data_IF_737610514214
#
_entry.id   IF_737610514214
#
_cell.length_a   1.000
_cell.length_b   1.000
_cell.length_c   1.000
_cell.angle_alpha   90.00
_cell.angle_beta   90.00
_cell.angle_gamma   90.00
#
_symmetry.space_group_name_H-M   'P 1'
#
loop_
_entity.id
_entity.type
_entity.pdbx_description
1 polymer ?
#
# COMPACT_ATOMS: atom_id res chain seq x y z
N UNK A 1 -21.93 -3.63 24.18
CA UNK A 1 -21.40 -4.65 23.44
C UNK A 1 -22.89 -5.49 22.87
N UNK A 2 -22.44 -5.07 21.57
CA UNK A 2 -23.73 -5.28 20.46
C UNK A 2 -22.83 -6.99 20.31
N UNK A 3 -23.86 -8.24 20.19
CA UNK A 3 -23.88 -9.41 20.31
C UNK A 3 -23.90 -9.34 18.46
N UNK A 4 -22.71 -9.84 18.01
CA UNK A 4 -22.97 -10.16 17.00
C UNK A 4 -23.29 -11.62 16.09
N UNK A 5 -23.90 -11.42 15.33
CA UNK A 5 -24.43 -12.53 15.03
C UNK A 5 -23.03 -13.68 14.26
N UNK A 6 -23.01 -15.00 14.41
CA UNK A 6 -21.69 -15.47 14.22
C UNK A 6 -21.35 -15.59 12.66
N UNK A 7 -20.12 -15.56 12.07
CA UNK A 7 -20.18 -15.38 10.44
C UNK A 7 -20.08 -17.06 10.15
N UNK A 8 -20.66 -17.41 9.20
CA UNK A 8 -20.49 -19.29 8.58
C UNK A 8 -18.98 -18.78 8.45
N UNK A 9 -18.40 -20.31 9.22
CA UNK A 9 -16.83 -20.15 8.99
C UNK A 9 -16.77 -20.65 7.52
N UNK A 10 -15.12 -19.95 7.56
CA UNK A 10 -14.91 -20.97 6.16
C UNK A 10 -13.73 -22.62 6.20
N UNK A 11 -14.22 -23.61 5.45
CA UNK A 11 -13.30 -24.44 5.71
C UNK A 11 -13.12 -24.64 4.52
N UNK A 12 -11.76 -24.06 3.69
CA UNK A 12 -11.33 -24.07 2.80
C UNK A 12 -9.49 -24.54 3.01
N UNK A 13 -9.33 -25.78 2.51
CA UNK A 13 -7.82 -26.35 2.01
C UNK A 13 -7.10 -25.13 1.36
N UNK A 14 -6.21 -24.96 1.56
CA UNK A 14 -5.16 -24.26 0.90
C UNK A 14 -4.93 -25.04 -0.25
N UNK A 15 -5.33 -24.76 -1.64
CA UNK A 15 -4.98 -25.26 -2.42
C UNK A 15 -5.64 -24.10 -3.50
N UNK A 16 -4.62 -23.66 -4.34
CA UNK A 16 -4.28 -22.08 -5.03
C UNK A 16 -4.51 -20.80 -4.81
N UNK A 17 -3.29 -20.27 -4.86
CA UNK A 17 -3.72 -18.74 -4.17
C UNK A 17 -4.78 -18.07 -5.85
N UNK A 18 -6.17 -17.99 -5.11
CA UNK A 18 -6.89 -17.01 -5.16
C UNK A 18 -8.29 -17.59 -5.44
N UNK A 19 -8.84 -18.80 -4.96
CA UNK A 19 -10.33 -19.55 -5.40
C UNK A 19 -10.30 -20.23 -4.77
N UNK A 20 -11.02 -20.26 -3.45
CA UNK A 20 -11.81 -20.83 -2.70
C UNK A 20 -13.44 -20.92 -3.30
N UNK A 21 -13.75 -21.98 -4.66
CA UNK A 21 -15.07 -21.90 -5.16
C UNK A 21 -16.41 -22.52 -4.06
N UNK A 22 -15.63 -22.96 -2.95
CA UNK A 22 -17.08 -23.30 -1.57
C UNK A 22 -17.08 -22.70 -0.72
N UNK A 23 -16.81 -21.23 -1.05
CA UNK A 23 -17.38 -20.12 -0.12
C UNK A 23 -18.35 -19.49 -0.54
N UNK A 24 -19.52 -19.58 0.31
CA UNK A 24 -20.62 -19.58 0.61
C UNK A 24 -20.58 -17.41 0.43
N UNK A 25 -20.49 -17.13 -0.47
CA UNK A 25 -19.73 -15.37 -0.45
C UNK A 25 -21.52 -14.78 -0.28
N UNK A 26 -22.69 -15.52 -0.93
CA UNK A 26 -24.05 -15.11 -0.70
C UNK A 26 -24.70 -14.74 0.98
N UNK A 27 -23.99 -15.91 1.59
CA UNK A 27 -24.34 -15.62 3.47
C UNK A 27 -23.42 -14.32 3.38
N UNK A 28 -22.36 -14.51 3.15
CA UNK A 28 -21.47 -13.41 3.71
C UNK A 28 -21.93 -12.19 3.25
N UNK A 29 -22.68 -12.11 1.61
CA UNK A 29 -22.84 -10.49 1.34
C UNK A 29 -24.79 -9.91 2.17
N UNK A 30 -25.22 -11.29 2.64
CA UNK A 30 -25.94 -11.24 3.17
C UNK A 30 -26.10 -10.54 4.81
N UNK A 31 -24.85 -10.92 5.11
CA UNK A 31 -24.83 -10.09 6.48
C UNK A 31 -24.29 -9.31 6.47
N UNK A 32 -23.80 -8.55 5.55
CA UNK A 32 -23.61 -6.91 5.42
C UNK A 32 -24.61 -5.87 5.55
N UNK A 33 -24.46 -4.67 5.90
CA UNK A 33 -25.58 -4.04 6.54
C UNK A 33 -25.21 -2.86 5.10
N UNK A 34 -26.53 -2.82 4.67
CA UNK A 34 -26.29 -1.42 3.32
C UNK A 34 -27.05 -0.32 3.82
N UNK A 35 -26.85 0.63 2.95
CA UNK A 35 -27.87 2.28 3.77
C UNK A 35 -28.75 1.75 2.53
N UNK A 36 -29.88 2.67 2.98
CA UNK A 36 -31.44 2.65 2.47
C UNK A 36 -31.93 2.68 0.69
N UNK A 37 -30.39 3.08 0.40
CA UNK A 37 -30.50 2.65 -1.35
C UNK A 37 -29.52 1.10 -1.81
N UNK A 38 -29.29 0.29 -0.55
CA UNK A 38 -28.73 -0.55 -1.30
C UNK A 38 -27.22 -0.70 -0.99
N UNK A 39 -26.84 0.41 -0.95
CA UNK A 39 -25.35 0.69 -1.03
C UNK A 39 -24.09 0.66 0.08
N UNK A 40 -22.96 -0.07 -0.15
CA UNK A 40 -22.17 -0.12 1.06
C UNK A 40 -20.80 0.83 0.82
N UNK A 41 -20.61 2.00 1.39
CA UNK A 41 -19.02 2.42 1.41
C UNK A 41 -17.76 1.44 1.07
N UNK A 42 -17.19 1.56 0.14
CA UNK A 42 -15.56 0.81 -0.05
C UNK A 42 -14.49 1.48 -0.11
N UNK A 43 -13.66 1.25 0.80
CA UNK A 43 -12.67 2.11 0.76
C UNK A 43 -11.17 1.28 0.05
N UNK A 44 -11.01 2.03 -1.25
CA UNK A 44 -9.71 1.12 -1.74
C UNK A 44 -8.34 1.24 -0.94
N UNK A 45 -7.47 0.30 -1.18
CA UNK A 45 -6.39 0.42 -0.52
C UNK A 45 -5.11 -0.37 -1.22
N UNK A 46 -4.35 0.49 -1.60
CA UNK A 46 -2.99 -0.57 -2.50
C UNK A 46 -2.57 -1.51 -0.93
N UNK A 47 -2.46 -2.26 -1.68
CA UNK A 47 -2.71 -3.79 -0.59
C UNK A 47 -0.88 -3.45 -0.30
N UNK A 48 0.33 -3.09 -0.76
CA UNK A 48 1.47 -3.00 -0.59
C UNK A 48 2.12 -1.77 0.00
N UNK A 49 1.71 -0.60 -0.22
CA UNK A 49 1.85 0.84 0.39
C UNK A 49 0.63 0.84 1.54
N UNK A 50 -0.23 0.38 1.91
CA UNK A 50 -1.32 0.63 2.51
C UNK A 50 -1.69 2.18 2.33
N UNK A 51 -1.62 2.81 0.83
CA UNK A 51 -2.56 3.91 0.69
C UNK A 51 -3.62 3.98 0.82
N UNK A 52 -4.55 4.61 1.19
CA UNK A 52 -6.20 4.58 0.35
C UNK A 52 -6.07 5.44 -0.82
N UNK A 53 -6.67 4.73 -1.80
CA UNK A 53 -6.35 4.94 -3.25
C UNK A 53 -7.98 5.78 -3.70
N UNK A 54 -8.92 5.11 -3.31
CA UNK A 54 -10.41 5.82 -3.18
C UNK A 54 -11.32 4.89 -2.47
N UNK A 55 -12.66 5.80 -2.67
CA UNK A 55 -13.63 5.01 -2.30
C UNK A 55 -14.48 5.17 -2.89
N UNK A 56 -15.46 4.19 -2.91
CA UNK A 56 -16.58 4.09 -3.97
C UNK A 56 -17.75 3.68 -3.28
N UNK A 57 -19.09 3.04 -3.87
CA UNK A 57 -20.18 2.24 -3.90
C UNK A 57 -20.19 1.07 -4.55
N UNK A 58 -20.57 0.35 -3.39
CA UNK A 58 -20.88 -1.06 -4.01
C UNK A 58 -22.35 -1.59 -3.66
N UNK A 59 -22.79 -2.10 -4.04
CA UNK A 59 -24.13 -2.90 -4.07
C UNK A 59 -23.87 -4.70 -4.08
N UNK A 60 -24.86 -5.32 -4.13
CA UNK A 60 -24.92 -6.59 -3.77
C UNK A 60 -23.92 -7.37 -4.65
N UNK A 61 -25.01 -6.77 -5.81
CA UNK A 61 -24.14 -7.03 -7.00
C UNK A 61 -22.55 -6.98 -7.66
N UNK A 62 -22.10 -6.02 -7.51
CA UNK A 62 -20.98 -5.53 -7.64
C UNK A 62 -20.13 -6.33 -6.60
N UNK A 63 -20.73 -6.28 -5.38
CA UNK A 63 -19.65 -7.16 -4.32
C UNK A 63 -19.51 -8.67 -4.93
N UNK A 64 -20.29 -9.38 -5.52
CA UNK A 64 -20.13 -10.62 -6.29
C UNK A 64 -19.72 -10.46 -7.23
N UNK A 65 -19.86 -9.59 -8.05
CA UNK A 65 -18.80 -9.42 -9.57
C UNK A 65 -16.97 -9.06 -8.69
N UNK A 66 -16.88 -8.55 -8.10
CA UNK A 66 -15.88 -7.99 -7.58
C UNK A 66 -14.95 -9.30 -7.03
N UNK A 67 -15.58 -10.12 -6.13
CA UNK A 67 -15.40 -11.66 -5.22
C UNK A 67 -14.99 -12.36 -6.35
N UNK A 68 -15.81 -12.66 -7.47
CA UNK A 68 -15.84 -13.58 -8.66
C UNK A 68 -15.11 -13.35 -9.51
N UNK A 69 -14.90 -12.65 -10.53
CA UNK A 69 -14.06 -11.74 -11.06
C UNK A 69 -12.67 -11.54 -10.72
N UNK A 70 -12.25 -10.94 -9.88
CA UNK A 70 -10.99 -10.68 -8.55
C UNK A 70 -10.49 -9.36 -8.79
N UNK A 71 -11.74 -8.18 -9.47
CA UNK A 71 -11.12 -6.57 -9.94
C UNK A 71 -12.48 -5.96 -9.30
N UNK A 72 -12.02 -4.94 -9.02
CA UNK A 72 -12.73 -4.37 -8.67
C UNK A 72 -14.48 -3.93 -9.11
N UNK A 73 -15.08 -3.98 -9.08
CA UNK A 73 -16.72 -3.70 -9.94
C UNK A 73 -17.22 -2.61 -8.68
N UNK A 74 -17.99 -1.20 -9.12
CA UNK A 74 -18.61 -0.66 -8.52
C UNK A 74 -19.89 -0.14 -8.82
N UNK A 75 -20.77 0.38 -8.15
CA UNK A 75 -22.05 1.33 -8.01
C UNK A 75 -21.99 2.60 -9.10
N UNK A 76 -22.09 3.01 -9.78
CA UNK A 76 -22.09 4.29 -9.92
C UNK A 76 -23.37 4.55 -9.28
N UNK A 77 -23.56 5.88 -8.33
CA UNK A 77 -24.60 6.65 -7.59
C UNK A 77 -25.69 7.24 -8.99
N UNK A 78 -24.59 8.42 -9.53
CA UNK A 78 -25.15 8.96 -10.96
C UNK A 78 -25.91 8.26 -11.97
N UNK A 79 -24.93 7.35 -12.59
CA UNK A 79 -25.52 6.54 -14.18
C UNK A 79 -26.26 5.52 -13.32
N UNK A 80 -26.43 5.17 -12.39
CA UNK A 80 -27.20 4.03 -11.47
C UNK A 80 -27.41 2.56 -12.56
N UNK A 81 -25.56 2.77 -12.65
CA UNK A 81 -24.95 1.19 -13.40
C UNK A 81 -23.84 0.86 -12.60
N UNK A 82 -23.38 -0.36 -12.48
CA UNK A 82 -22.49 -1.08 -12.79
C UNK A 82 -20.79 -0.66 -13.55
N UNK A 83 -19.73 -0.67 -12.98
CA UNK A 83 -18.79 -0.11 -13.43
C UNK A 83 -17.27 -1.04 -12.82
N UNK A 84 -16.74 -1.57 -13.86
CA UNK A 84 -15.41 -2.11 -13.57
C UNK A 84 -14.38 -1.04 -13.87
N UNK A 85 -14.12 -0.93 -13.00
CA UNK A 85 -12.59 -0.15 -12.76
C UNK A 85 -11.27 -0.26 -13.30
N UNK A 86 -11.15 0.56 -14.44
CA UNK A 86 -10.20 0.43 -15.48
C UNK A 86 -10.67 -0.28 -17.00
N UNK A 87 -11.64 -0.59 -16.61
CA UNK A 87 -12.23 -1.25 -18.21
C UNK A 87 -12.11 0.24 -19.66
N UNK A 88 -12.12 1.47 -19.12
CA UNK A 88 -12.37 1.85 -20.13
C UNK A 88 -10.53 2.89 -20.31
N UNK A 89 -9.89 2.76 -18.75
CA UNK A 89 -8.81 3.79 -19.21
C UNK A 89 -7.41 2.54 -19.15
N UNK A 90 -7.56 0.77 -18.65
CA UNK A 90 -6.42 0.29 -18.37
C UNK A 90 -6.09 0.10 -17.19
N UNK A 91 -6.75 1.01 -15.96
CA UNK A 91 -6.00 1.30 -14.83
C UNK A 91 -6.72 0.50 -14.17
N UNK A 92 -6.41 -0.93 -13.97
CA UNK A 92 -7.24 -2.02 -12.77
C UNK A 92 -7.26 -1.83 -11.93
N UNK A 93 -7.62 -2.90 -10.80
CA UNK A 93 -7.53 -2.92 -9.42
C UNK A 93 -7.84 -4.17 -9.39
N UNK A 94 -6.45 -5.44 -9.21
CA UNK A 94 -6.76 -6.76 -8.58
C UNK A 94 -6.68 -6.73 -7.54
N UNK A 95 -7.88 -7.44 -6.89
CA UNK A 95 -8.26 -8.12 -5.62
C UNK A 95 -7.08 -8.88 -4.75
N UNK A 96 -6.73 -8.60 -3.64
CA UNK A 96 -5.81 -9.18 -2.58
C UNK A 96 -6.62 -9.59 -1.50
N UNK A 97 -7.35 -8.74 -0.95
CA UNK A 97 -8.80 -9.50 0.44
C UNK A 97 -9.37 -8.34 0.41
N UNK A 98 -10.07 -8.69 0.71
CA UNK A 98 -11.65 -8.51 1.44
C UNK A 98 -11.80 -7.89 2.84
N UNK A 99 -12.39 -6.90 3.65
CA UNK A 99 -12.71 -7.09 5.29
C UNK A 99 -13.68 -6.22 5.35
N UNK A 100 -14.49 -6.25 5.92
CA UNK A 100 -15.84 -5.41 6.85
C UNK A 100 -15.30 -4.63 8.04
N UNK A 101 -15.78 -3.65 8.56
CA UNK A 101 -15.33 -3.28 9.50
C UNK A 101 -16.45 -3.74 10.63
N UNK A 102 -16.59 -2.97 11.79
CA UNK A 102 -16.79 -4.05 12.94
C UNK A 102 -18.87 -3.92 12.97
N UNK A 103 -19.23 -3.42 12.36
CA UNK A 103 -20.94 -2.83 11.85
C UNK A 103 -20.94 -3.52 10.90
N UNK A 104 -20.17 -3.61 10.06
CA UNK A 104 -20.20 -4.43 8.77
C UNK A 104 -20.84 -3.55 7.91
N UNK A 105 -21.35 -2.31 7.68
CA UNK A 105 -20.91 -1.23 6.63
C UNK A 105 -20.23 -0.88 5.68
N UNK A 106 -18.92 -1.04 6.24
CA UNK A 106 -17.58 -0.64 5.13
C UNK A 106 -16.91 -1.73 5.01
N UNK A 107 -17.02 -1.48 3.50
CA UNK A 107 -15.62 -2.33 2.98
C UNK A 107 -14.03 -1.92 3.20
N UNK A 108 -12.97 -2.94 3.55
CA UNK A 108 -11.60 -1.90 3.23
C UNK A 108 -11.46 -2.97 2.19
N UNK A 109 -11.02 -3.00 0.77
CA UNK A 109 -10.64 -3.96 -0.40
C UNK A 109 -9.03 -3.43 -0.47
N UNK A 110 -8.46 -4.20 -0.39
CA UNK A 110 -6.83 -4.29 -0.42
C UNK A 110 -6.67 -4.39 -1.94
N UNK A 111 -6.13 -4.08 -2.86
CA UNK A 111 -5.71 -4.31 -4.24
C UNK A 111 -4.39 -4.20 -4.75
N UNK A 112 -3.58 -4.88 -6.09
CA UNK A 112 -3.34 -4.69 -6.68
C UNK A 112 -3.20 -3.24 -7.47
N UNK A 113 -2.89 -2.47 -7.47
CA UNK A 113 -3.40 -0.91 -8.73
C UNK A 113 -2.22 -0.86 -9.71
N UNK A 114 -2.84 -1.22 -11.20
CA UNK A 114 -2.31 -0.84 -11.92
C UNK A 114 -2.63 0.63 -12.54
N UNK A 115 -1.33 0.95 -13.17
CA UNK A 115 -1.28 2.89 -13.23
C UNK A 115 -1.92 3.32 -12.41
N UNK A 116 -2.47 4.47 -12.81
CA UNK A 116 -3.36 5.70 -11.79
C UNK A 116 -4.94 5.35 -11.17
N UNK A 117 -5.00 5.74 -10.08
CA UNK A 117 -6.36 5.22 -9.47
C UNK A 117 -7.02 6.42 -9.74
N UNK A 118 -6.48 7.83 -9.41
CA UNK A 118 -7.57 8.65 -10.19
C UNK A 118 -7.71 9.03 -11.58
N UNK A 119 -8.71 9.59 -12.18
CA UNK A 119 -8.56 10.34 -13.32
C UNK A 119 -8.06 10.99 -13.67
N UNK A 120 -7.20 11.61 -12.87
CA UNK A 120 -6.25 13.14 -12.92
C UNK A 120 -4.91 12.49 -13.12
N UNK A 121 -4.89 10.70 -13.30
CA UNK A 121 -3.21 10.43 -13.66
C UNK A 121 -2.73 9.89 -12.03
N UNK A 122 -3.41 10.23 -11.04
CA UNK A 122 -2.33 10.53 -9.45
C UNK A 122 -3.06 8.99 -8.96
N UNK A 123 -1.96 8.36 -8.33
CA UNK A 123 -1.95 7.57 -8.00
C UNK A 123 -3.13 7.23 -6.85
N UNK A 124 -3.36 7.88 -6.13
CA UNK A 124 -5.01 7.76 -5.61
C UNK A 124 -5.89 9.51 -5.39
N UNK A 125 -7.13 9.31 -4.82
CA UNK A 125 -7.82 10.38 -5.53
C UNK A 125 -7.71 11.33 -3.97
N UNK A 126 -6.87 10.75 -2.62
CA UNK A 126 -6.58 11.83 -1.93
C UNK A 126 -5.14 12.60 -2.11
N UNK A 127 -5.06 12.87 -3.09
CA UNK A 127 -3.59 13.16 -3.27
C UNK A 127 -3.52 15.63 -2.94
N UNK A 128 -4.50 15.93 -2.36
CA UNK A 128 -4.72 16.80 -1.89
C UNK A 128 -4.59 17.48 -0.21
N UNK A 129 -3.68 17.89 -0.21
CA UNK A 129 -4.28 17.67 1.72
C UNK A 129 -4.68 19.16 2.08
N UNK A 130 -5.91 19.01 3.15
CA UNK A 130 -6.25 20.28 3.70
C UNK A 130 -5.38 21.30 4.41
N UNK A 131 -5.40 22.87 3.97
CA UNK A 131 -4.63 23.51 5.17
C UNK A 131 -4.56 23.47 6.48
N UNK A 132 -3.92 23.29 7.23
CA UNK A 132 -3.81 23.79 8.86
C UNK A 132 -3.90 21.73 9.09
N UNK A 133 -4.20 21.07 8.57
CA UNK A 133 -3.96 19.09 8.83
C UNK A 133 -2.38 19.46 9.09
N UNK A 134 -1.71 18.49 10.53
CA UNK A 134 -0.51 17.56 9.99
C UNK A 134 -0.36 16.74 8.76
N UNK A 135 0.59 17.02 7.50
CA UNK A 135 0.98 15.83 6.40
C UNK A 135 0.85 14.59 6.88
N UNK A 136 0.80 13.99 5.65
CA UNK A 136 1.08 12.37 6.01
C UNK A 136 2.97 12.33 7.06
N UNK A 137 2.73 11.84 7.51
CA UNK A 137 3.75 11.55 8.43
C UNK A 137 4.97 11.15 7.43
N UNK A 138 6.54 11.56 7.01
CA UNK A 138 7.29 11.47 6.42
C UNK A 138 7.49 9.66 6.61
N UNK A 139 8.14 8.78 5.90
CA UNK A 139 7.98 7.69 5.19
C UNK A 139 9.44 7.42 5.02
N UNK A 140 9.89 6.25 5.07
CA UNK A 140 10.97 5.81 3.96
C UNK A 140 10.72 5.39 2.25
N UNK A 141 9.76 5.15 2.34
CA UNK A 141 8.74 5.11 0.75
C UNK A 141 9.07 6.54 0.09
N UNK A 142 8.37 7.69 0.70
CA UNK A 142 8.80 9.02 0.67
C UNK A 142 10.22 9.49 0.13
N UNK A 143 11.31 8.95 1.03
CA UNK A 143 12.66 9.16 0.99
C UNK A 143 13.07 8.58 -0.63
N UNK A 144 12.82 7.27 -0.31
CA UNK A 144 12.91 6.95 -1.41
C UNK A 144 12.78 7.34 -2.77
N UNK A 145 11.31 7.80 -3.11
CA UNK A 145 10.87 8.33 -3.81
C UNK A 145 11.44 9.64 -4.33
N UNK A 146 11.85 10.88 -3.24
CA UNK A 146 12.59 11.53 -3.66
C UNK A 146 13.88 11.46 -3.56
N UNK A 147 14.46 10.34 -3.52
CA UNK A 147 16.18 9.81 -3.77
C UNK A 147 15.77 9.70 -5.49
N UNK A 148 15.25 8.29 -5.76
CA UNK A 148 14.67 8.27 -7.21
C UNK A 148 14.73 9.38 -8.36
N UNK A 149 13.64 10.60 -7.55
CA UNK A 149 13.41 11.88 -8.97
C UNK A 149 14.87 12.40 -8.36
N UNK A 150 15.84 12.75 -7.23
CA UNK A 150 16.94 13.31 -7.59
C UNK A 150 18.07 12.43 -8.02
N UNK A 151 17.48 11.37 -8.67
CA UNK A 151 18.61 10.42 -9.36
C UNK A 151 18.07 10.45 -10.84
N UNK A 152 17.02 11.00 -11.17
CA UNK A 152 16.38 11.14 -12.52
C UNK A 152 16.84 12.23 -12.91
N UNK A 153 15.75 13.75 -11.88
CA UNK A 153 16.55 14.78 -12.28
C UNK A 153 17.80 15.69 -12.56
N UNK A 154 18.38 14.89 -11.31
CA UNK A 154 19.85 15.74 -11.14
C UNK A 154 19.64 16.81 -10.83
N UNK A 155 19.60 17.56 -10.02
CA UNK A 155 19.10 19.00 -9.54
C UNK A 155 20.46 19.17 -9.05
N UNK A 156 20.91 20.76 -9.50
CA UNK A 156 22.29 21.48 -9.00
C UNK A 156 22.05 21.51 -7.77
N UNK A 157 23.53 21.27 -7.09
CA UNK A 157 23.20 21.23 -5.70
C UNK A 157 22.73 20.38 -4.47
N UNK A 158 22.08 19.45 -5.53
CA UNK A 158 21.39 18.04 -4.78
C UNK A 158 23.02 16.94 -4.00
N UNK A 159 23.02 16.81 -3.02
CA UNK A 159 23.87 16.02 -2.14
C UNK A 159 23.46 14.12 -2.81
N UNK A 160 22.27 14.43 -2.89
CA UNK A 160 22.08 12.94 -3.37
C UNK A 160 22.22 12.92 -4.88
N UNK A 161 22.32 13.64 -5.65
CA UNK A 161 22.74 13.68 -6.95
C UNK A 161 24.25 13.27 -7.21
N UNK A 162 24.64 14.01 -6.59
CA UNK A 162 26.29 14.13 -6.51
C UNK A 162 27.01 12.63 -6.12
N UNK A 163 26.19 12.07 -4.90
CA UNK A 163 26.79 11.13 -4.30
C UNK A 163 26.82 10.20 -5.16
N UNK A 164 25.39 9.59 -5.63
CA UNK A 164 24.97 8.61 -7.06
C UNK A 164 25.79 9.21 -8.40
N UNK A 165 26.13 10.13 -8.54
CA UNK A 165 26.99 10.42 -10.00
C UNK A 165 28.61 10.10 -9.57
N UNK A 166 29.32 9.91 -8.17
CA UNK A 166 30.47 9.91 -7.76
C UNK A 166 30.44 8.33 -7.67
N UNK A 167 29.27 7.15 -8.11
CA UNK A 167 29.22 5.65 -8.30
C UNK A 167 29.60 5.15 -7.26
N UNK A 168 28.93 3.78 -7.40
CA UNK A 168 28.93 2.56 -6.39
C UNK A 168 29.76 2.83 -5.15
N UNK A 169 31.09 2.28 -5.40
CA UNK A 169 31.64 2.62 -4.37
C UNK A 169 31.78 3.75 -3.78
N UNK A 170 31.52 4.87 -3.89
CA UNK A 170 30.96 6.28 -3.07
C UNK A 170 30.34 5.71 -1.85
N UNK A 171 28.92 5.34 -2.48
CA UNK A 171 28.02 5.55 -2.42
C UNK A 171 27.79 4.11 -0.71
N UNK A 172 28.78 2.96 -1.35
CA UNK A 172 28.34 1.46 -0.49
C UNK A 172 29.77 2.18 0.93
N UNK A 173 30.93 3.36 0.14
CA UNK A 173 31.51 3.49 1.62
C UNK A 173 30.91 4.30 2.70
N UNK A 174 29.75 4.80 2.47
CA UNK A 174 28.50 5.87 3.11
C UNK A 174 28.55 4.75 4.21
N UNK A 175 27.41 4.02 3.55
CA UNK A 175 26.61 2.33 4.24
C UNK A 175 27.60 1.97 5.31
N UNK A 176 28.98 1.88 5.15
CA UNK A 176 30.35 1.32 5.62
C UNK A 176 30.33 2.04 7.05
N UNK A 177 30.41 3.35 7.12
CA UNK A 177 30.88 4.83 7.48
C UNK A 177 29.72 4.77 8.39
N UNK A 178 28.44 4.86 8.48
CA UNK A 178 27.06 4.85 8.88
C UNK A 178 27.25 3.47 10.09
N UNK A 179 26.98 2.40 9.39
CA UNK A 179 27.23 1.52 10.23
C UNK A 179 28.45 0.98 11.28
N UNK A 180 29.19 1.97 11.14
CA UNK A 180 30.08 2.11 11.95
C UNK A 180 29.90 3.06 12.83
N UNK A 181 29.53 4.14 12.80
CA UNK A 181 28.85 5.03 13.44
C UNK A 181 27.80 4.77 14.74
N UNK A 182 26.67 3.81 14.12
CA UNK A 182 25.67 3.12 14.56
C UNK A 182 26.40 2.23 15.89
N UNK A 183 27.16 1.50 15.81
CA UNK A 183 28.07 0.49 16.38
C UNK A 183 28.40 1.65 17.76
N UNK A 184 29.38 2.67 16.98
CA UNK A 184 29.87 3.36 18.07
C UNK A 184 28.63 4.09 19.07
N UNK A 185 28.02 4.65 19.01
CA UNK A 185 27.29 5.38 19.32
C UNK A 185 26.24 4.42 20.01
N UNK A 186 25.66 2.94 19.77
CA UNK A 186 25.30 2.08 20.96
C UNK A 186 26.10 1.41 21.81
N UNK A 187 27.03 1.08 21.53
CA UNK A 187 28.12 0.91 22.42
C UNK A 187 28.75 1.62 23.71
N UNK A 188 28.30 3.53 23.05
CA UNK A 188 28.33 4.51 24.17
C UNK A 188 26.97 4.74 24.72
N UNK A 189 26.16 3.75 24.49
CA UNK A 189 24.89 4.45 24.87
C UNK A 189 24.09 5.82 24.39
N UNK A 190 24.91 6.63 23.68
CA UNK A 190 24.38 7.91 23.65
C UNK A 190 22.78 7.66 22.36
N UNK A 191 21.79 7.83 22.96
CA UNK A 191 20.44 7.87 22.20
C UNK A 191 20.30 8.70 21.12
N UNK A 192 20.68 9.70 21.14
CA UNK A 192 20.44 10.49 20.20
C UNK A 192 21.73 10.33 18.85
N UNK A 193 22.82 10.07 19.23
CA UNK A 193 23.60 9.52 18.10
C UNK A 193 23.38 8.34 17.61
N UNK A 194 22.57 7.32 18.57
CA UNK A 194 21.92 6.42 18.12
C UNK A 194 20.83 6.54 16.60
N UNK A 195 19.72 7.62 17.31
CA UNK A 195 18.85 7.57 15.79
C UNK A 195 19.34 8.61 14.69
N UNK A 196 20.51 9.24 14.53
CA UNK A 196 21.05 9.90 13.61
C UNK A 196 21.72 9.09 12.59
N UNK A 197 22.63 8.40 13.47
CA UNK A 197 23.89 7.20 12.78
C UNK A 197 22.87 6.21 12.13
N UNK A 198 21.37 5.86 12.91
CA UNK A 198 20.31 5.02 11.88
C UNK A 198 19.75 5.71 11.26
N UNK A 199 19.46 7.55 11.21
CA UNK A 199 18.81 7.46 9.54
C UNK A 199 19.85 7.31 8.86
N UNK A 200 20.88 7.84 8.95
CA UNK A 200 21.56 8.30 8.33
C UNK A 200 22.13 6.84 7.30
N UNK A 201 22.28 5.86 8.29
CA UNK A 201 22.32 4.18 7.94
C UNK A 201 21.32 4.32 7.03
N UNK A 202 20.28 4.36 6.80
CA UNK A 202 18.76 4.03 6.20
C UNK A 202 19.19 5.04 5.18
N UNK A 203 18.83 6.25 5.02
CA UNK A 203 19.25 7.25 3.69
C UNK A 203 20.30 6.45 3.01
N UNK A 204 21.60 6.10 3.39
CA UNK A 204 22.97 5.59 2.58
C UNK A 204 22.35 4.06 2.06
N UNK A 205 21.29 3.32 2.60
CA UNK A 205 21.32 2.16 2.45
C UNK A 205 19.84 2.03 1.73
N UNK A 206 19.11 3.22 1.92
CA UNK A 206 18.16 3.66 0.57
C UNK A 206 18.47 4.08 -0.79
N UNK A 207 19.59 4.62 -0.91
CA UNK A 207 20.42 5.12 -2.30
C UNK A 207 21.54 4.28 -2.50
N UNK A 208 21.52 3.16 -1.67
CA UNK A 208 21.86 1.68 -2.83
C UNK A 208 21.02 0.82 -3.38
N UNK A 209 19.57 0.89 -2.76
CA UNK A 209 18.40 0.40 -3.64
C UNK A 209 18.22 1.30 -4.93
N UNK A 210 17.81 2.51 -4.67
CA UNK A 210 17.65 3.48 -5.96
C UNK A 210 18.63 3.33 -6.78
N UNK A 211 19.80 3.26 -5.90
CA UNK A 211 21.21 2.58 -7.45
C UNK A 211 21.34 1.85 -8.36
N UNK A 212 20.69 0.68 -7.41
CA UNK A 212 20.45 -0.65 -8.41
C UNK A 212 18.67 -0.47 -8.85
N UNK A 213 18.06 0.07 -8.68
CA UNK A 213 16.12 0.17 -8.77
C UNK A 213 15.78 -0.85 -8.34
N UNK A 214 16.25 -1.07 -7.31
CA UNK A 214 14.96 -1.82 -6.26
C UNK A 214 14.42 -1.10 -5.53
N UNK A 215 13.17 -1.39 -5.15
CA UNK A 215 12.38 -0.60 -4.31
C UNK A 215 12.55 -1.20 -3.16
N UNK A 216 12.51 0.10 -1.82
CA UNK A 216 12.24 -1.15 -0.28
C UNK A 216 11.43 -1.68 -0.17
N UNK A 217 10.27 -1.86 -0.88
CA UNK A 217 9.29 -2.70 -0.89
C UNK A 217 10.10 -4.37 -0.77
N UNK A 218 10.59 -4.48 -1.50
CA UNK A 218 11.49 -5.80 -1.96
C UNK A 218 11.95 -6.24 -0.92
N UNK A 219 12.82 -5.38 -0.13
CA UNK A 219 13.34 -5.62 0.72
C UNK A 219 12.52 -5.80 1.83
N UNK A 220 11.62 -5.36 2.57
CA UNK A 220 10.23 -5.67 3.46
C UNK A 220 9.73 -6.83 2.58
N UNK A 221 9.87 -7.23 1.62
CA UNK A 221 8.93 -8.55 1.29
C UNK A 221 9.70 -9.93 1.66
N UNK A 222 11.50 -9.45 1.45
CA UNK A 222 12.05 -10.64 2.29
C UNK A 222 12.21 -10.98 3.21
N UNK A 223 12.20 -9.91 4.46
CA UNK A 223 12.06 -9.76 5.80
C UNK A 223 10.61 -10.49 6.06
N UNK A 224 9.70 -10.66 5.35
CA UNK A 224 8.56 -10.83 6.09
C UNK A 224 8.43 -12.52 5.66
N UNK A 225 9.28 -12.79 4.22
CA UNK A 225 9.28 -14.09 3.73
C UNK A 225 10.14 -15.14 5.25
N UNK A 226 11.06 -13.96 5.72
CA UNK A 226 11.62 -15.03 6.42
C UNK A 226 11.15 -14.86 7.59
N UNK A 227 10.23 -14.00 8.23
CA UNK A 227 9.13 -14.17 9.53
C UNK A 227 8.07 -15.52 9.32
N UNK A 228 7.67 -15.79 8.06
CA UNK A 228 6.97 -16.72 7.76
C UNK A 228 7.39 -18.11 8.17
N UNK A 229 8.72 -18.25 7.41
CA UNK A 229 9.75 -19.56 7.51
C UNK A 229 9.90 -19.75 8.89
N UNK A 230 9.66 -19.11 10.02
CA UNK A 230 9.69 -19.42 11.33
C UNK A 230 9.17 -20.55 12.35
#
# INVERSE_FOLDING_TARGET
MIEQPKLPGCQAQKQDRNRCLSCDWEAWIAALRFDADGLIPAVIQDAQTNQVLMVAYMNRESISRTLSEGRTCFWSRSRKALWVKGETSGHFQEVQSVFCDCDRDCLLIRVEQTGAACHTGQKSCFFTQLPGSAGARFSLDDLYRIVQDRKASKPEGSYTARLIASGQDRVLKKVAEEAGEVMLASKNNDRNEIISEMADLWFHSLLVLAYHDIPPQAVVEELARRHESR
#
